data_IF_036282199586
#
_entry.id   IF_036282199586
#
_cell.length_a   1.000
_cell.length_b   1.000
_cell.length_c   1.000
_cell.angle_alpha   90.00
_cell.angle_beta   90.00
_cell.angle_gamma   90.00
#
_symmetry.space_group_name_H-M   'P 1'
#
loop_
_entity.id
_entity.type
_entity.pdbx_description
1 polymer ?
#
# COMPACT_ATOMS: atom_id res chain seq x y z
N UNK A 1 10.55 13.18 -14.75
CA UNK A 1 10.80 12.41 -15.53
C UNK A 1 10.04 12.00 -17.05
N UNK A 2 9.87 12.36 -17.86
CA UNK A 2 9.57 12.21 -18.93
C UNK A 2 10.70 10.78 -19.93
N UNK A 3 10.00 9.89 -19.84
CA UNK A 3 11.36 9.00 -20.61
C UNK A 3 11.19 9.60 -22.33
N UNK A 4 11.95 9.54 -23.05
CA UNK A 4 12.37 10.10 -23.93
C UNK A 4 11.47 8.87 -25.33
N UNK A 5 10.34 9.73 -26.39
CA UNK A 5 9.68 8.73 -26.58
C UNK A 5 9.89 7.71 -27.71
N UNK A 6 11.46 7.79 -28.02
CA UNK A 6 12.02 6.46 -28.90
C UNK A 6 12.54 4.96 -27.77
N UNK A 7 12.69 5.74 -26.64
CA UNK A 7 12.74 4.80 -25.74
C UNK A 7 11.27 4.13 -25.01
N UNK A 8 10.29 5.37 -25.03
CA UNK A 8 9.06 4.81 -24.43
C UNK A 8 8.31 3.73 -25.25
N UNK A 9 9.03 3.42 -27.05
CA UNK A 9 8.61 2.79 -28.39
C UNK A 9 9.10 1.41 -27.76
N UNK A 10 10.65 1.41 -27.99
CA UNK A 10 11.40 0.31 -27.95
C UNK A 10 11.06 -0.30 -26.39
N UNK A 11 9.63 0.46 -25.64
CA UNK A 11 9.89 -0.59 -24.32
C UNK A 11 8.08 -1.11 -24.20
N UNK A 12 7.24 -0.32 -25.64
CA UNK A 12 5.91 -0.97 -25.28
C UNK A 12 5.88 -2.32 -25.27
N UNK A 13 6.96 -3.07 -26.59
CA UNK A 13 6.99 -4.59 -26.11
C UNK A 13 6.71 -5.43 -25.10
N UNK A 14 7.91 -4.94 -23.89
CA UNK A 14 7.84 -5.50 -22.51
C UNK A 14 6.85 -4.87 -21.96
N UNK A 15 6.07 -3.61 -22.35
CA UNK A 15 4.88 -3.48 -21.60
C UNK A 15 3.54 -3.99 -21.92
N UNK A 16 3.40 -4.82 -23.13
CA UNK A 16 2.96 -5.89 -23.14
C UNK A 16 2.43 -6.70 -22.91
N UNK A 17 4.31 -7.67 -22.51
CA UNK A 17 4.58 -8.42 -21.54
C UNK A 17 3.95 -8.55 -20.32
N UNK A 18 4.31 -7.34 -19.37
CA UNK A 18 4.17 -6.52 -18.13
C UNK A 18 2.54 -6.95 -18.31
N UNK A 19 1.74 -5.74 -18.88
CA UNK A 19 0.02 -5.89 -19.00
C UNK A 19 -0.67 -7.57 -18.49
N UNK A 20 -0.16 -7.99 -19.87
CA UNK A 20 -0.49 -10.26 -19.96
C UNK A 20 -0.11 -10.54 -18.81
N UNK A 21 1.27 -10.62 -18.21
CA UNK A 21 1.22 -11.32 -16.92
C UNK A 21 0.43 -10.59 -15.81
N UNK A 22 0.40 -9.46 -15.44
CA UNK A 22 -0.49 -8.74 -14.11
C UNK A 22 -1.99 -8.82 -14.48
N UNK A 23 -2.16 -9.13 -16.15
CA UNK A 23 -3.60 -9.61 -16.30
C UNK A 23 -4.15 -11.33 -16.12
N UNK A 24 -3.26 -12.01 -16.42
CA UNK A 24 -3.63 -13.59 -16.30
C UNK A 24 -3.51 -13.49 -14.81
N UNK A 25 -2.28 -12.89 -13.72
CA UNK A 25 -2.71 -12.79 -12.16
C UNK A 25 -4.01 -12.47 -11.79
N UNK A 26 -4.32 -11.34 -12.18
CA UNK A 26 -5.56 -10.77 -11.51
C UNK A 26 -6.41 -11.64 -11.64
N UNK A 27 -6.58 -12.37 -13.25
CA UNK A 27 -7.66 -13.41 -13.26
C UNK A 27 -7.23 -14.33 -12.46
N UNK A 28 -6.26 -15.14 -12.17
CA UNK A 28 -5.95 -15.98 -11.03
C UNK A 28 -6.51 -16.12 -9.73
N UNK A 29 -6.39 -14.36 -9.46
CA UNK A 29 -7.62 -14.23 -8.26
C UNK A 29 -9.09 -14.21 -8.46
N UNK A 30 -9.17 -13.56 -9.69
CA UNK A 30 -10.94 -13.50 -9.92
C UNK A 30 -11.46 -14.62 -9.58
N UNK A 31 -11.06 -15.76 -10.29
CA UNK A 31 -11.21 -17.17 -10.55
C UNK A 31 -11.17 -18.09 -8.93
N UNK A 32 -10.26 -17.68 -8.17
CA UNK A 32 -10.32 -18.40 -6.78
C UNK A 32 -8.87 -18.66 -6.75
N UNK A 33 -8.41 -19.21 -7.35
CA UNK A 33 -7.25 -20.16 -7.68
C UNK A 33 -5.83 -19.59 -7.01
N UNK A 34 -5.93 -18.39 -7.04
CA UNK A 34 -4.85 -17.78 -5.95
C UNK A 34 -5.60 -17.02 -4.70
N UNK A 35 -5.21 -17.48 -3.32
CA UNK A 35 -5.89 -17.36 -2.00
C UNK A 35 -5.96 -16.11 -1.80
N UNK A 36 -6.62 -15.84 -1.54
CA UNK A 36 -6.87 -13.65 -0.60
C UNK A 36 -7.17 -14.27 0.67
N UNK A 37 -6.40 -13.98 1.56
CA UNK A 37 -6.46 -13.50 3.15
C UNK A 37 -7.39 -12.81 3.62
N UNK A 38 -8.66 -13.22 4.15
CA UNK A 38 -9.86 -12.03 4.98
C UNK A 38 -9.48 -12.17 6.14
N UNK A 39 -9.17 -10.97 6.60
CA UNK A 39 -9.35 -10.21 7.85
C UNK A 39 -10.53 -10.57 8.59
N UNK A 40 -10.05 -10.48 9.95
CA UNK A 40 -11.07 -11.00 10.75
C UNK A 40 -12.01 -9.27 11.37
N UNK A 41 -10.85 -8.39 11.22
CA UNK A 41 -11.60 -7.30 11.20
C UNK A 41 -11.16 -6.31 9.71
N UNK A 42 -12.64 -5.59 9.84
CA UNK A 42 -12.05 -4.56 8.52
C UNK A 42 -10.89 -4.05 8.16
N UNK A 43 -10.59 -4.06 7.01
CA UNK A 43 -9.48 -3.46 6.12
C UNK A 43 -9.70 -2.93 5.16
N UNK A 44 -8.97 -1.20 5.37
CA UNK A 44 -8.91 -0.04 4.48
C UNK A 44 -7.55 0.16 3.40
N UNK A 45 -7.98 -0.46 2.29
CA UNK A 45 -6.56 0.02 1.50
C UNK A 45 -6.42 1.25 0.82
N UNK A 46 -5.46 1.79 1.19
CA UNK A 46 -5.18 2.90 0.40
C UNK A 46 -3.99 3.03 -0.78
N UNK A 47 -4.13 2.96 -2.03
CA UNK A 47 -3.26 2.65 -3.33
C UNK A 47 -3.28 3.56 -4.45
N UNK A 48 -1.94 3.27 -5.14
CA UNK A 48 -2.25 3.95 -6.26
C UNK A 48 -1.94 2.89 -7.14
N UNK A 49 -2.36 3.37 -8.38
CA UNK A 49 -2.27 2.74 -9.55
C UNK A 49 -0.73 3.67 -10.73
N UNK A 50 -0.35 4.75 -10.22
CA UNK A 50 0.65 5.16 -11.08
C UNK A 50 1.67 5.08 -10.20
N UNK A 51 3.39 4.96 -10.95
CA UNK A 51 4.24 5.06 -9.88
C UNK A 51 4.68 6.42 -9.16
N UNK A 52 4.83 6.82 -8.49
CA UNK A 52 5.14 8.53 -8.19
C UNK A 52 4.38 8.72 -6.76
N UNK A 53 4.49 10.37 -6.52
CA UNK A 53 3.75 11.00 -5.32
C UNK A 53 2.89 10.94 -5.99
N UNK A 54 1.26 10.27 -4.93
CA UNK A 54 0.24 10.66 -5.60
C UNK A 54 -0.92 11.17 -4.28
N UNK A 55 -0.22 11.66 -3.53
CA UNK A 55 -0.69 12.29 -2.37
C UNK A 55 -1.37 11.11 -1.51
N UNK A 56 -0.84 9.68 -1.52
CA UNK A 56 -1.13 9.00 -0.12
C UNK A 56 -0.63 9.38 1.10
N UNK A 57 0.25 9.95 1.63
CA UNK A 57 0.52 10.08 3.02
C UNK A 57 -0.05 11.08 3.59
N UNK A 58 -0.52 11.86 2.89
CA UNK A 58 -1.48 13.07 3.73
C UNK A 58 -3.04 12.40 3.52
N UNK A 59 -3.25 11.75 2.72
CA UNK A 59 -4.95 10.92 2.53
C UNK A 59 -5.05 10.14 3.61
N UNK A 60 -3.75 9.07 4.04
CA UNK A 60 -4.01 7.89 4.93
C UNK A 60 -3.62 9.08 6.17
N UNK A 61 -3.05 9.89 6.73
CA UNK A 61 -2.94 10.75 7.61
C UNK A 61 -4.81 11.34 7.91
N UNK A 62 -5.34 12.07 6.97
CA UNK A 62 -6.48 12.29 7.06
C UNK A 62 -7.42 11.34 7.63
N UNK A 63 -7.18 10.37 7.08
CA UNK A 63 -8.00 8.71 7.21
C UNK A 63 -8.23 8.66 8.51
N UNK A 64 -7.06 8.41 9.08
CA UNK A 64 -6.50 7.60 10.10
C UNK A 64 -6.84 9.02 11.09
N UNK A 65 -6.98 10.21 11.32
CA UNK A 65 -7.43 11.07 12.38
C UNK A 65 -8.99 11.37 12.45
N UNK A 66 -9.69 11.15 10.79
CA UNK A 66 -11.05 10.88 11.29
C UNK A 66 -11.65 9.83 11.67
N UNK A 67 -11.01 8.46 11.50
CA UNK A 67 -11.70 7.33 11.42
C UNK A 67 -11.23 7.20 13.51
N UNK A 68 -9.95 8.12 13.95
CA UNK A 68 -9.69 6.88 15.01
C UNK A 68 -10.73 8.04 15.87
N UNK A 69 -11.16 9.30 15.66
CA UNK A 69 -12.14 9.56 16.49
C UNK A 69 -13.79 8.67 16.90
N UNK A 70 -13.13 7.89 16.42
CA UNK A 70 -14.79 6.59 16.53
C UNK A 70 -14.66 5.48 16.64
N UNK A 71 -13.18 4.74 15.88
CA UNK A 71 -13.10 3.53 15.65
C UNK A 71 -11.16 3.55 16.03
N UNK A 72 -10.68 2.31 17.15
CA UNK A 72 -9.30 2.03 17.47
C UNK A 72 -8.85 1.40 16.19
N UNK A 73 -7.86 2.11 15.64
CA UNK A 73 -7.03 1.87 14.22
C UNK A 73 -5.63 1.66 14.73
N UNK A 74 -5.35 0.77 13.45
CA UNK A 74 -3.79 0.57 13.37
C UNK A 74 -3.41 0.89 11.95
N UNK A 75 -2.57 1.34 11.65
CA UNK A 75 -1.68 1.61 10.11
C UNK A 75 -1.14 0.82 9.86
N UNK A 76 -0.99 -0.04 8.73
CA UNK A 76 -0.05 -1.12 8.57
C UNK A 76 0.30 -0.83 6.94
N UNK A 77 2.08 0.16 7.25
CA UNK A 77 2.16 -0.01 5.93
C UNK A 77 3.88 -1.04 5.91
N UNK A 78 4.11 -0.51 4.61
CA UNK A 78 5.39 -1.82 3.76
C UNK A 78 6.67 -1.65 4.11
N UNK A 79 6.85 -0.06 5.39
CA UNK A 79 8.37 0.47 4.98
C UNK A 79 9.39 0.02 3.86
N UNK A 80 8.99 1.18 3.37
CA UNK A 80 9.32 1.07 1.60
C UNK A 80 11.11 2.04 1.96
N UNK A 81 12.27 1.42 1.70
CA UNK A 81 13.26 2.25 1.83
C UNK A 81 13.98 1.08 3.43
N UNK A 82 13.28 0.76 3.97
CA UNK A 82 13.46 0.31 4.83
C UNK A 82 14.42 -1.36 4.78
N UNK A 83 15.82 -1.08 6.20
CA UNK A 83 16.85 -2.53 5.53
C UNK A 83 16.28 -3.43 6.47
N UNK A 84 15.21 -3.35 8.11
CA UNK A 84 14.68 -4.09 9.05
C UNK A 84 13.99 -5.08 7.69
N UNK A 85 13.69 -6.14 8.57
CA UNK A 85 12.98 -7.52 8.10
C UNK A 85 11.89 -7.53 9.16
N UNK A 86 10.82 -8.10 9.60
CA UNK A 86 10.16 -8.64 9.63
C UNK A 86 9.16 -7.80 10.38
N UNK A 87 8.44 -8.14 11.56
CA UNK A 87 7.08 -7.01 12.00
C UNK A 87 7.93 -5.86 12.88
N UNK A 88 7.45 -4.79 12.70
CA UNK A 88 8.09 -3.39 13.64
C UNK A 88 7.25 -2.48 14.09
N UNK A 89 7.20 -1.88 14.93
CA UNK A 89 6.45 -0.93 15.56
C UNK A 89 7.03 0.69 15.06
N UNK A 90 6.09 1.19 14.39
CA UNK A 90 6.50 2.68 14.57
C UNK A 90 6.83 3.59 15.80
N UNK A 91 6.93 2.95 16.74
CA UNK A 91 7.36 3.61 17.78
C UNK A 91 7.69 4.74 18.49
N UNK A 92 8.71 4.70 19.85
CA UNK A 92 9.48 5.72 20.10
C UNK A 92 11.02 5.12 19.61
N UNK A 93 11.05 6.18 18.71
CA UNK A 93 12.60 6.52 18.25
C UNK A 93 13.30 4.97 16.97
N UNK A 94 11.97 4.25 16.81
CA UNK A 94 12.82 3.52 15.16
C UNK A 94 13.07 4.25 14.10
N UNK A 95 14.03 4.42 13.33
CA UNK A 95 14.81 5.24 12.63
C UNK A 95 14.35 4.91 11.13
N UNK A 96 14.18 5.57 10.11
CA UNK A 96 13.52 5.28 8.80
C UNK A 96 14.48 4.24 8.66
N UNK A 97 15.58 3.83 8.64
CA UNK A 97 16.55 2.65 8.38
C UNK A 97 15.52 1.04 8.38
N UNK A 98 15.41 1.51 10.00
CA UNK A 98 14.33 0.38 10.56
C UNK A 98 12.17 0.36 10.30
N UNK A 99 12.16 1.31 9.88
CA UNK A 99 10.46 1.17 9.77
C UNK A 99 10.26 1.81 8.24
N UNK A 100 11.41 2.86 7.60
CA UNK A 100 11.22 3.73 6.36
C UNK A 100 10.62 4.77 6.16
N UNK A 101 10.88 5.34 5.47
CA UNK A 101 10.37 6.98 5.03
C UNK A 101 8.99 6.93 4.91
N UNK A 102 7.63 6.33 4.64
CA UNK A 102 6.86 6.95 4.55
C UNK A 102 5.80 6.52 5.60
N UNK A 103 6.68 5.22 6.59
CA UNK A 103 6.51 5.25 8.10
C UNK A 103 6.65 5.99 9.31
N UNK A 104 8.01 6.53 9.12
CA UNK A 104 8.35 8.04 9.69
C UNK A 104 7.57 8.88 9.93
N UNK A 105 7.36 9.79 8.26
CA UNK A 105 6.51 10.59 8.03
C UNK A 105 5.23 10.20 8.49
N UNK A 106 4.13 9.37 8.89
CA UNK A 106 2.91 9.37 8.77
C UNK A 106 3.18 9.03 10.62
N UNK A 107 4.60 8.69 11.04
CA UNK A 107 4.39 8.71 12.71
C UNK A 107 4.23 9.94 13.08
N UNK A 108 5.36 11.43 12.28
CA UNK A 108 5.52 12.60 12.60
C UNK A 108 3.86 13.33 12.46
N UNK A 109 2.95 12.61 11.45
CA UNK A 109 1.53 13.18 11.37
C UNK A 109 0.67 12.78 12.28
N UNK A 110 0.63 11.68 12.80
CA UNK A 110 0.14 11.09 13.57
C UNK A 110 0.46 10.38 14.83
N UNK A 111 0.82 11.29 15.76
CA UNK A 111 1.08 10.70 17.25
C UNK A 111 0.65 10.35 18.23
N UNK A 112 1.05 8.88 18.44
CA UNK A 112 -0.01 7.80 19.31
C UNK A 112 -0.78 7.20 18.45
N UNK A 113 -1.02 7.34 17.60
CA UNK A 113 -1.54 6.05 16.41
C UNK A 113 -0.74 5.21 16.31
N UNK A 114 -0.72 3.49 16.38
CA UNK A 114 -0.35 2.23 16.17
C UNK A 114 -0.34 2.33 14.48
N UNK A 115 1.00 2.55 14.57
CA UNK A 115 1.77 2.44 13.08
C UNK A 115 2.45 0.85 13.26
N UNK A 116 2.54 0.17 12.38
CA UNK A 116 3.20 -0.99 11.93
C UNK A 116 3.58 -1.03 10.85
N UNK A 117 4.75 -1.93 10.60
CA UNK A 117 5.20 -2.05 9.06
C UNK A 117 5.80 -3.40 9.02
N UNK A 118 5.19 -4.04 8.16
CA UNK A 118 5.58 -5.54 7.47
C UNK A 118 5.43 -5.84 5.85
N UNK A 119 6.28 -6.23 5.24
CA UNK A 119 6.28 -6.56 3.68
C UNK A 119 5.54 -7.74 3.69
N UNK A 120 5.19 -8.29 4.20
CA UNK A 120 4.25 -10.05 4.97
C UNK A 120 2.48 -9.32 4.93
N UNK A 121 1.98 -8.82 4.36
CA UNK A 121 0.50 -8.12 4.83
C UNK A 121 -0.26 -8.56 5.87
N UNK A 122 0.04 -10.31 5.46
CA UNK A 122 -1.11 -11.33 6.55
C UNK A 122 -0.33 -11.41 7.78
N UNK A 123 1.24 -11.62 7.92
CA UNK A 123 1.87 -11.50 9.19
C UNK A 123 1.48 -10.14 9.63
N UNK A 124 1.33 -8.97 9.24
CA UNK A 124 1.17 -7.82 9.87
C UNK A 124 0.06 -7.83 10.42
N UNK A 125 -1.21 -8.24 9.35
CA UNK A 125 -2.65 -8.26 10.15
C UNK A 125 -2.66 -9.10 11.10
N UNK A 126 -2.39 -10.49 11.61
CA UNK A 126 -2.55 -11.10 12.49
C UNK A 126 -1.40 -10.97 13.81
N UNK A 127 -0.53 -10.69 13.52
CA UNK A 127 0.23 -9.19 14.60
C UNK A 127 -0.59 -8.15 15.05
N UNK A 128 -1.28 -7.51 14.68
CA UNK A 128 -2.04 -6.25 15.09
C UNK A 128 -3.42 -6.83 15.53
N UNK A 129 -3.96 -8.04 15.15
CA UNK A 129 -4.79 -8.82 15.55
C UNK A 129 -4.91 -9.78 16.62
N UNK A 130 -3.78 -10.17 17.41
CA UNK A 130 -2.77 -10.89 18.11
C UNK A 130 -3.71 -10.74 19.61
N UNK A 131 -3.71 -9.67 19.79
CA UNK A 131 -4.41 -8.95 20.97
C UNK A 131 -3.38 -8.28 21.88
N UNK A 132 -2.32 -8.32 21.41
CA UNK A 132 -0.97 -7.37 21.54
C UNK A 132 -1.43 -6.04 22.12
N UNK A 133 -1.86 -5.14 21.23
CA UNK A 133 -2.21 -3.60 21.26
C UNK A 133 -3.98 -3.50 21.56
N UNK A 134 -3.98 -4.48 22.51
CA UNK A 134 -5.60 -4.43 22.67
C UNK A 134 -6.38 -4.48 21.37
N UNK A 135 -7.91 -4.64 21.68
CA UNK A 135 -8.64 -4.85 20.35
C UNK A 135 -8.79 -3.76 19.67
N UNK A 136 -8.54 -3.89 17.90
CA UNK A 136 -8.71 -3.04 16.92
C UNK A 136 -10.03 -2.90 16.31
N UNK A 137 -10.73 -1.92 15.54
CA UNK A 137 -11.63 -2.11 15.30
C UNK A 137 -11.55 -2.15 13.54
N UNK A 138 -10.12 -1.31 13.00
CA UNK A 138 -10.17 -1.10 11.79
C UNK A 138 -8.54 -1.30 11.50
N UNK A 139 -8.15 -1.34 10.09
CA UNK A 139 -6.66 -1.52 9.71
C UNK A 139 -6.49 -0.58 8.54
N UNK A 140 -5.76 0.36 8.38
CA UNK A 140 -5.52 1.02 7.47
C UNK A 140 -4.19 0.64 6.89
N UNK A 141 -4.21 -0.11 5.39
CA UNK A 141 -3.43 -0.28 4.92
C UNK A 141 -2.65 0.55 3.86
N UNK A 142 -1.38 1.07 3.88
CA UNK A 142 -0.63 1.86 2.74
C UNK A 142 -0.16 0.90 1.83
N UNK A 143 -0.44 1.42 0.57
CA UNK A 143 0.36 0.73 -0.58
C UNK A 143 0.01 -0.60 -0.72
N UNK A 144 -1.55 -1.07 -0.57
CA UNK A 144 -2.19 -2.40 -0.32
C UNK A 144 -2.94 -3.00 -1.94
N UNK A 145 -2.97 -1.73 -2.83
CA UNK A 145 -3.70 -2.51 -3.95
C UNK A 145 -3.51 -3.11 -4.93
N UNK A 146 -2.24 -3.32 -4.76
CA UNK A 146 -1.39 -4.43 -5.95
C UNK A 146 -1.12 -5.50 -4.82
N UNK A 147 -1.63 -6.16 -3.40
CA UNK A 147 -1.44 -6.94 -2.92
C UNK A 147 -2.85 -7.74 -2.49
N UNK A 148 -3.39 -7.91 -3.85
CA UNK A 148 -4.81 -8.93 -3.77
C UNK A 148 -4.58 -10.29 -3.01
N UNK A 149 -3.43 -10.85 -2.76
CA UNK A 149 -3.59 -11.81 -1.15
C UNK A 149 -3.96 -10.92 0.08
N UNK A 150 -4.47 -10.12 0.21
CA UNK A 150 -5.16 -9.31 1.48
C UNK A 150 -6.78 -8.70 0.51
N UNK A 151 -7.64 -9.31 0.84
CA UNK A 151 -9.37 -9.03 1.31
C UNK A 151 -9.81 -7.54 1.44
N UNK A 152 -9.45 -6.21 1.12
CA UNK A 152 -9.72 -5.12 1.79
C UNK A 152 -11.38 -5.41 1.97
N UNK A 153 -11.81 -4.63 3.04
CA UNK A 153 -12.83 -4.13 3.22
C UNK A 153 -13.55 -3.50 2.41
N UNK A 154 -13.01 -2.58 1.96
CA UNK A 154 -12.70 -1.24 0.98
C UNK A 154 -11.56 -0.86 0.57
N UNK A 155 -11.48 -0.31 -0.74
CA UNK A 155 -10.26 -0.10 -0.98
C UNK A 155 -10.19 1.44 -1.59
N UNK A 156 -9.75 2.07 -1.47
CA UNK A 156 -9.39 4.10 -1.96
C UNK A 156 -8.51 3.92 -2.94
N UNK A 157 -8.66 4.68 -4.36
CA UNK A 157 -7.48 4.26 -5.09
C UNK A 157 -7.23 6.34 -5.20
N UNK A 158 -5.98 6.47 -5.10
CA UNK A 158 -6.24 7.53 -5.71
C UNK A 158 -5.38 8.19 -7.01
N UNK A 159 -5.86 8.69 -7.48
CA UNK A 159 -5.33 9.36 -8.80
C UNK A 159 -4.88 10.79 -9.07
N UNK A 160 -3.52 11.17 -9.71
CA UNK A 160 -3.46 12.28 -9.66
C UNK A 160 -3.52 13.24 -10.85
N UNK A 161 -3.78 14.66 -10.11
CA UNK A 161 -4.64 14.96 -11.28
C UNK A 161 -3.48 15.76 -12.31
N UNK A 162 -2.27 16.04 -11.70
CA UNK A 162 -1.08 16.46 -12.56
C UNK A 162 -0.27 15.08 -13.67
N UNK A 163 -0.79 13.44 -12.94
CA UNK A 163 -0.88 12.94 -13.96
C UNK A 163 -1.37 11.68 -13.85
N UNK A 164 -2.25 11.84 -14.65
CA UNK A 164 -3.94 11.16 -15.01
C UNK A 164 -3.70 9.72 -15.43
N UNK A 165 -4.01 8.53 -13.97
CA UNK A 165 -3.71 7.17 -14.52
C UNK A 165 -4.06 7.08 -16.23
N UNK A 166 -5.14 7.16 -16.91
CA UNK A 166 -6.00 7.14 -17.89
C UNK A 166 -4.77 8.18 -19.22
N UNK A 167 -4.08 8.95 -18.86
CA UNK A 167 -2.27 9.03 -20.17
C UNK A 167 -1.69 8.43 -19.59
N UNK A 168 -0.96 7.67 -18.80
CA UNK A 168 -0.23 6.54 -18.53
C UNK A 168 -0.01 5.19 -18.81
N UNK A 169 0.74 4.84 -19.78
CA UNK A 169 1.56 3.68 -20.06
C UNK A 169 1.65 3.03 -19.07
N UNK A 170 1.54 1.52 -19.53
CA UNK A 170 1.70 0.58 -18.29
C UNK A 170 3.63 0.45 -18.11
N UNK A 171 4.05 0.37 -17.46
CA UNK A 171 5.11 -0.27 -17.11
C UNK A 171 5.75 -0.75 -18.32
N UNK A 172 7.35 -1.05 -18.40
CA UNK A 172 8.33 0.11 -18.36
C UNK A 172 7.75 0.76 -19.09
N UNK A 173 6.97 1.41 -20.36
CA UNK A 173 7.26 2.25 -20.68
C UNK A 173 6.48 3.48 -20.06
N UNK A 174 5.51 3.28 -19.02
CA UNK A 174 5.24 4.43 -18.81
C UNK A 174 5.07 3.90 -16.84
N UNK A 175 4.24 4.98 -16.00
CA UNK A 175 4.57 4.15 -14.66
C UNK A 175 3.58 3.36 -14.04
N UNK A 176 2.52 3.42 -15.32
CA UNK A 176 1.32 2.50 -14.74
C UNK A 176 1.32 1.27 -14.53
N UNK A 177 0.88 0.97 -13.32
CA UNK A 177 1.43 -0.86 -12.15
C UNK A 177 -0.26 -1.97 -12.10
#
# INVERSE_FOLDING_TARGET
MQIHPVLQLLLMPASWGYGLATGIRNWLFDIGLLKSFNSDIPVIVVGNLVAGGTGKTPVVAWLAQELGQKYRIAILSRGYGRRSKGFHLADQAPSPEIIGDEPAELRMLLPGTLIAVDRHRRRGIKKLTSGLFGKLDLILMDDGFQHRRIKPGFALILDSAYRPMAREKLLPAGLRR
#
